data_IF_865249070969
#
_entry.id   IF_865249070969
#
_cell.length_a   1.000
_cell.length_b   1.000
_cell.length_c   1.000
_cell.angle_alpha   90.00
_cell.angle_beta   90.00
_cell.angle_gamma   90.00
#
_symmetry.space_group_name_H-M   'P 1'
#
loop_
_entity.id
_entity.type
_entity.pdbx_description
1 polymer ?
#
# COMPACT_ATOMS: atom_id res chain seq x y z
N UNK A 1 12.30 16.73 18.89
CA UNK A 1 10.83 16.66 18.85
C UNK A 1 10.23 15.63 19.87
N UNK A 2 9.35 16.30 20.03
CA UNK A 2 8.58 14.88 21.37
C UNK A 2 8.16 13.36 20.30
N UNK A 3 8.98 12.44 20.68
CA UNK A 3 8.22 11.34 20.54
C UNK A 3 7.17 10.90 20.97
N UNK A 4 5.97 11.84 20.63
CA UNK A 4 4.75 11.49 20.65
C UNK A 4 4.70 9.80 20.31
N UNK A 5 4.97 8.70 21.14
CA UNK A 5 4.57 7.71 21.21
C UNK A 5 3.03 7.24 20.71
N UNK A 6 2.62 6.85 19.24
CA UNK A 6 0.83 6.97 19.12
C UNK A 6 1.20 5.36 19.68
N UNK A 7 0.47 5.33 20.86
CA UNK A 7 0.33 3.86 21.52
C UNK A 7 -1.24 3.53 20.90
N UNK A 8 -0.84 2.34 19.67
CA UNK A 8 -1.95 1.71 19.10
C UNK A 8 -2.06 2.05 17.92
N UNK A 9 -1.07 2.58 17.01
CA UNK A 9 -1.20 2.55 15.62
C UNK A 9 -0.07 1.21 15.30
N UNK A 10 -0.44 -0.15 14.68
CA UNK A 10 0.37 -1.01 14.06
C UNK A 10 0.73 -0.40 13.04
N UNK A 11 2.11 -1.27 13.24
CA UNK A 11 3.26 -0.47 12.15
C UNK A 11 2.74 -0.42 10.76
N UNK A 12 2.88 0.78 10.10
CA UNK A 12 2.39 1.26 8.62
C UNK A 12 2.53 0.09 7.71
N UNK A 13 4.03 -0.75 8.05
CA UNK A 13 4.09 -1.50 7.23
C UNK A 13 2.84 -2.78 6.41
N UNK A 14 2.03 -2.85 8.01
CA UNK A 14 0.98 -3.71 7.78
C UNK A 14 -0.45 -3.38 7.06
N UNK A 15 -0.61 -1.85 6.63
CA UNK A 15 -2.08 -0.90 6.01
C UNK A 15 -1.96 -1.30 4.83
N UNK A 16 -0.98 -1.55 4.14
CA UNK A 16 -0.68 -1.91 2.46
C UNK A 16 -1.24 -3.58 2.42
N UNK A 17 -0.57 -4.32 2.89
CA UNK A 17 -0.94 -5.78 2.79
C UNK A 17 -2.59 -5.58 3.18
N UNK A 18 -3.02 -4.83 4.57
CA UNK A 18 -4.44 -4.96 5.08
C UNK A 18 -5.78 -4.00 3.86
N UNK A 19 -5.48 -3.29 3.49
CA UNK A 19 -5.96 -2.63 1.85
C UNK A 19 -6.02 -3.88 0.83
N UNK A 20 -4.95 -5.01 0.66
CA UNK A 20 -5.19 -5.66 -0.30
C UNK A 20 -6.17 -6.65 0.09
N UNK A 21 -6.29 -7.21 1.50
CA UNK A 21 -6.43 -8.46 1.86
C UNK A 21 -7.93 -8.05 1.83
N UNK A 22 -8.51 -6.38 2.45
CA UNK A 22 -10.01 -6.05 2.13
C UNK A 22 -10.27 -6.53 0.70
N UNK A 23 -9.23 -5.91 -0.17
CA UNK A 23 -10.11 -5.84 -1.78
C UNK A 23 -10.42 -6.99 -2.55
N UNK A 24 -9.58 -8.14 -1.67
CA UNK A 24 -9.58 -9.80 -1.67
C UNK A 24 -11.01 -10.36 -1.22
N UNK A 25 -11.49 -9.39 0.25
CA UNK A 25 -12.64 -10.59 1.03
C UNK A 25 -11.49 -11.14 1.58
N UNK A 26 -10.03 -11.14 1.86
CA UNK A 26 -9.21 -12.26 2.67
C UNK A 26 -9.64 -11.60 4.50
N UNK A 27 -9.53 -12.17 5.62
CA UNK A 27 -9.68 -11.90 6.74
C UNK A 27 -7.68 -11.84 7.28
N UNK A 28 -7.55 -10.73 7.83
CA UNK A 28 -5.98 -10.57 8.77
C UNK A 28 -5.94 -12.01 9.12
N UNK A 29 -6.90 -12.23 9.54
CA UNK A 29 -6.33 -13.53 10.78
C UNK A 29 -6.26 -15.24 9.98
N UNK A 30 -6.38 -14.86 8.43
CA UNK A 30 -6.15 -16.08 7.74
C UNK A 30 -4.73 -16.83 7.23
N UNK A 31 -4.57 -18.02 6.92
CA UNK A 31 -3.49 -18.25 6.68
C UNK A 31 -3.49 -17.29 5.17
N UNK A 32 -4.48 -17.44 4.05
CA UNK A 32 -3.64 -16.56 2.82
C UNK A 32 -3.84 -14.92 3.06
N UNK A 33 -3.82 -13.89 4.34
CA UNK A 33 -2.99 -13.08 4.43
C UNK A 33 -1.71 -13.40 4.99
N UNK A 34 -1.49 -14.34 5.53
CA UNK A 34 0.34 -14.61 5.73
C UNK A 34 0.70 -14.80 4.34
N UNK A 35 0.03 -15.73 3.63
CA UNK A 35 0.60 -16.29 2.15
C UNK A 35 0.78 -15.28 1.35
N UNK A 36 -0.33 -13.94 2.01
CA UNK A 36 0.26 -12.55 1.17
C UNK A 36 0.92 -11.37 1.62
N UNK A 37 1.43 -11.84 2.86
CA UNK A 37 2.45 -10.93 3.30
C UNK A 37 4.09 -11.75 3.10
N UNK A 38 3.63 -12.96 2.91
CA UNK A 38 5.16 -13.69 2.45
C UNK A 38 4.89 -13.33 0.81
N UNK A 39 4.25 -13.20 0.26
CA UNK A 39 4.32 -12.77 -1.12
C UNK A 39 4.95 -11.68 -1.59
N UNK A 40 4.62 -10.60 -0.47
CA UNK A 40 5.24 -9.21 -0.64
C UNK A 40 6.29 -9.21 0.14
N UNK A 41 7.11 -9.90 0.36
CA UNK A 41 8.21 -9.67 0.93
C UNK A 41 8.67 -9.80 2.42
N UNK A 42 7.33 -9.43 3.21
CA UNK A 42 7.00 -8.72 4.55
C UNK A 42 6.75 -9.63 5.79
N UNK A 43 6.71 -10.77 5.39
CA UNK A 43 6.73 -12.20 6.16
C UNK A 43 7.93 -12.17 6.54
N UNK A 44 9.47 -11.54 5.98
CA UNK A 44 10.75 -11.64 6.47
C UNK A 44 11.17 -11.16 7.31
N UNK A 45 10.54 -9.65 7.87
CA UNK A 45 10.82 -8.63 8.77
C UNK A 45 11.34 -9.04 9.96
N UNK A 46 11.80 -10.54 10.77
CA UNK A 46 11.91 -10.46 12.07
C UNK A 46 13.09 -10.71 12.20
N UNK A 47 14.30 -10.06 12.82
CA UNK A 47 14.39 -8.97 13.64
C UNK A 47 15.40 -8.47 12.68
N UNK A 48 15.40 -7.11 12.26
CA UNK A 48 17.25 -6.71 12.12
C UNK A 48 18.58 -6.67 13.19
N UNK A 49 19.40 -7.30 12.46
CA UNK A 49 20.83 -7.29 13.02
C UNK A 49 21.10 -5.87 13.51
N UNK A 50 21.51 -5.87 14.67
CA UNK A 50 22.63 -4.44 14.91
C UNK A 50 23.54 -4.10 13.91
N UNK A 51 23.72 -3.15 13.30
CA UNK A 51 24.71 -2.63 12.04
C UNK A 51 24.28 -3.29 10.74
N UNK A 52 23.23 -3.97 10.00
CA UNK A 52 22.84 -3.92 9.02
C UNK A 52 21.84 -2.90 8.01
N UNK A 53 21.84 -2.84 6.94
CA UNK A 53 21.01 -1.72 6.71
C UNK A 53 19.98 -1.89 6.60
N UNK A 54 19.75 -0.11 6.97
CA UNK A 54 18.33 0.42 7.39
C UNK A 54 17.17 -0.58 7.11
N UNK A 55 16.89 -1.40 7.90
CA UNK A 55 15.63 -2.50 7.98
C UNK A 55 14.51 -1.93 8.02
N UNK A 56 14.36 -0.60 8.80
CA UNK A 56 13.08 0.26 9.01
C UNK A 56 12.64 0.66 7.02
N UNK A 57 13.61 0.63 6.18
CA UNK A 57 13.41 1.08 4.99
C UNK A 57 12.37 -0.49 4.41
N UNK A 58 12.63 -1.68 4.64
CA UNK A 58 12.37 -2.76 3.68
C UNK A 58 10.89 -2.55 3.02
N UNK A 59 10.10 -2.67 4.40
CA UNK A 59 8.58 -2.27 3.97
C UNK A 59 8.48 -1.03 2.84
N UNK A 60 9.26 -0.07 2.94
CA UNK A 60 8.79 0.71 1.80
C UNK A 60 9.39 0.08 0.40
N UNK A 61 10.72 -0.67 0.07
CA UNK A 61 11.40 -1.12 -0.82
C UNK A 61 9.81 -2.33 -1.75
N UNK A 62 9.84 -3.02 -0.23
CA UNK A 62 9.15 -4.16 -0.68
C UNK A 62 7.83 -3.90 -1.08
N UNK A 63 7.49 -3.37 -0.87
CA UNK A 63 5.86 -2.44 -1.62
C UNK A 63 6.06 -1.76 -2.43
N UNK A 64 7.35 -1.31 -3.13
CA UNK A 64 7.39 -0.65 -4.36
C UNK A 64 7.83 -1.64 -5.42
N UNK A 65 8.56 -2.49 -4.89
CA UNK A 65 9.33 -3.64 -5.98
C UNK A 65 8.27 -5.12 -6.04
N UNK A 66 7.45 -5.55 -5.30
CA UNK A 66 6.84 -6.47 -5.16
C UNK A 66 5.39 -6.32 -4.96
N UNK A 67 4.59 -5.76 -5.44
CA UNK A 67 3.04 -5.28 -4.88
C UNK A 67 2.63 -5.58 -6.38
N UNK A 68 2.56 -5.43 -7.33
CA UNK A 68 2.34 -5.65 -8.67
C UNK A 68 3.08 -7.57 -8.94
N UNK A 69 3.89 -7.62 -8.91
CA UNK A 69 3.80 -9.58 -8.95
C UNK A 69 3.09 -10.27 -7.74
N UNK A 70 3.23 -9.94 -6.50
CA UNK A 70 2.29 -10.25 -5.65
C UNK A 70 0.79 -10.00 -5.70
N UNK A 71 -0.17 -8.75 -6.05
CA UNK A 71 -1.12 -8.85 -6.54
C UNK A 71 -1.02 -9.76 -7.46
N UNK A 72 -0.54 -9.91 -8.59
CA UNK A 72 -0.75 -10.93 -9.60
C UNK A 72 -0.79 -12.62 -9.14
N UNK A 73 -0.39 -12.57 -8.32
CA UNK A 73 -0.40 -14.06 -8.26
C UNK A 73 -1.66 -14.67 -7.16
N UNK A 74 -2.09 -12.99 -6.87
CA UNK A 74 -3.69 -13.41 -6.30
C UNK A 74 -4.90 -12.68 -6.92
N UNK A 75 -4.36 -12.83 -8.50
CA UNK A 75 -5.47 -12.44 -9.47
C UNK A 75 -5.89 -11.02 -9.72
N UNK A 76 -4.78 -10.09 -9.04
CA UNK A 76 -5.10 -8.66 -9.14
C UNK A 76 -4.12 -8.10 -10.36
N UNK A 77 -4.80 -7.63 -11.14
CA UNK A 77 -4.15 -6.84 -11.97
C UNK A 77 -3.91 -5.26 -11.17
N UNK A 78 -2.50 -5.19 -11.48
CA UNK A 78 -1.87 -3.45 -10.58
C UNK A 78 -1.68 -2.83 -11.33
N UNK A 79 -1.82 -1.37 -11.89
CA UNK A 79 -1.67 -0.69 -12.62
C UNK A 79 -0.93 0.46 -11.64
N UNK A 80 0.63 0.32 -11.57
CA UNK A 80 0.91 1.86 -11.11
C UNK A 80 0.91 3.19 -12.14
N UNK A 81 0.39 4.23 -11.22
CA UNK A 81 0.06 5.42 -11.34
C UNK A 81 1.56 5.81 -11.55
N UNK A 82 2.46 6.16 -10.54
CA UNK A 82 3.60 6.73 -10.10
C UNK A 82 4.44 5.79 -9.64
N UNK A 83 5.66 6.14 -10.23
CA UNK A 83 7.12 5.55 -9.95
C UNK A 83 7.01 6.61 -8.64
N UNK A 84 7.44 5.22 -7.46
CA UNK A 84 7.85 5.66 -5.83
C UNK A 84 9.01 6.70 -5.55
N UNK A 85 9.71 7.00 -6.00
CA UNK A 85 10.80 7.92 -6.35
C UNK A 85 10.21 9.02 -6.63
N UNK A 86 9.21 9.39 -7.14
CA UNK A 86 9.06 11.08 -7.83
C UNK A 86 7.89 12.04 -6.62
N UNK A 87 7.49 11.23 -5.21
CA UNK A 87 7.10 12.49 -4.66
C UNK A 87 8.21 12.40 -3.55
N UNK A 88 9.02 11.88 -3.41
CA UNK A 88 9.79 11.77 -1.91
C UNK A 88 10.33 13.74 -1.88
N UNK A 89 9.62 14.12 -0.93
CA UNK A 89 10.05 15.58 -0.38
C UNK A 89 9.09 16.33 -1.33
N UNK A 90 8.92 16.04 -2.10
CA UNK A 90 7.60 17.40 -2.33
C UNK A 90 6.06 16.98 -1.86
N UNK A 91 6.12 16.22 -1.10
CA UNK A 91 4.18 16.14 -0.53
C UNK A 91 3.85 18.04 -0.05
N UNK A 92 4.82 18.20 0.74
CA UNK A 92 4.64 19.70 0.90
C UNK A 92 4.23 20.65 0.10
N UNK A 93 4.52 20.92 -1.22
CA UNK A 93 4.96 21.50 -2.35
C UNK A 93 3.86 21.96 -2.81
N UNK A 94 3.85 23.45 -2.79
CA UNK A 94 2.27 24.07 -3.71
C UNK A 94 2.14 22.83 -5.17
N UNK A 95 3.40 23.11 -5.93
CA UNK A 95 3.36 22.46 -7.02
C UNK A 95 3.07 20.87 -7.61
N UNK A 96 2.90 20.09 -6.04
CA UNK A 96 2.76 18.67 -6.15
C UNK A 96 1.38 18.79 -5.72
N UNK A 97 0.40 19.59 -5.37
CA UNK A 97 -0.56 20.00 -4.83
C UNK A 97 -1.23 20.28 -6.58
N UNK A 98 -0.71 21.13 -7.07
CA UNK A 98 -1.79 21.70 -8.44
C UNK A 98 -1.09 20.55 -9.40
N UNK A 99 0.02 19.39 -9.84
CA UNK A 99 -0.09 18.42 -9.83
C UNK A 99 -0.77 17.40 -9.88
N UNK A 100 -1.54 17.15 -8.47
CA UNK A 100 -2.01 15.88 -8.01
C UNK A 100 -3.68 16.52 -9.06
N UNK A 101 -4.15 17.69 -9.05
CA UNK A 101 -4.85 18.78 -9.06
C UNK A 101 -5.35 18.30 -10.75
N UNK A 102 -4.25 18.57 -11.70
CA UNK A 102 -4.19 18.54 -13.16
C UNK A 102 -3.83 16.97 -13.74
N UNK A 103 -3.44 16.12 -12.95
CA UNK A 103 -3.11 14.51 -13.43
C UNK A 103 -3.87 13.94 -13.01
N UNK A 104 -4.26 13.49 -11.38
CA UNK A 104 -4.50 12.46 -10.62
C UNK A 104 -5.81 12.46 -10.50
N UNK A 105 -6.07 13.61 -9.95
CA UNK A 105 -7.84 14.08 -9.81
C UNK A 105 -8.46 13.19 -11.18
N UNK A 106 -8.41 13.93 -12.36
CA UNK A 106 -9.15 13.27 -13.57
C UNK A 106 -8.97 11.98 -13.67
N UNK A 107 -7.81 11.38 -13.47
CA UNK A 107 -7.43 9.77 -13.48
C UNK A 107 -8.08 9.12 -12.70
N UNK A 108 -8.68 9.69 -11.24
CA UNK A 108 -9.24 8.75 -10.26
C UNK A 108 -10.50 9.08 -10.58
N UNK A 109 -10.73 10.04 -10.82
CA UNK A 109 -12.39 9.76 -11.50
C UNK A 109 -12.75 8.80 -12.17
N UNK A 110 -11.74 8.59 -13.54
CA UNK A 110 -12.02 7.80 -14.57
C UNK A 110 -12.29 6.22 -13.97
N UNK A 111 -10.83 5.82 -13.31
CA UNK A 111 -10.93 4.49 -12.19
C UNK A 111 -12.22 4.27 -11.49
N UNK A 112 -12.36 4.96 -10.74
CA UNK A 112 -13.88 5.27 -10.35
C UNK A 112 -14.84 4.96 -10.48
N UNK A 113 -15.18 5.33 -12.23
CA UNK A 113 -16.58 5.54 -12.65
C UNK A 113 -16.29 3.90 -13.34
N UNK A 114 -15.46 3.11 -13.93
CA UNK A 114 -14.50 1.89 -14.09
C UNK A 114 -14.80 1.05 -12.85
N UNK A 115 -15.42 1.42 -11.64
CA UNK A 115 -15.28 0.43 -10.29
C UNK A 115 -13.83 -0.22 -10.40
N UNK A 116 -12.87 0.60 -10.81
CA UNK A 116 -11.85 0.43 -10.09
C UNK A 116 -10.80 1.21 -8.93
N UNK A 117 -10.70 0.32 -8.03
CA UNK A 117 -10.35 0.70 -6.92
C UNK A 117 -9.13 0.92 -6.74
N UNK A 118 -8.90 2.18 -5.85
CA UNK A 118 -7.72 2.91 -5.91
C UNK A 118 -6.53 2.54 -4.51
N UNK A 119 -5.95 2.20 -4.68
CA UNK A 119 -4.83 1.99 -2.97
C UNK A 119 -4.02 3.42 -3.02
N UNK A 120 -4.09 4.19 -2.27
CA UNK A 120 -3.41 5.05 -1.68
C UNK A 120 -2.62 5.28 -0.40
N UNK A 121 -1.51 5.67 -0.56
CA UNK A 121 -0.57 5.60 0.77
C UNK A 121 -0.58 7.47 1.16
N UNK A 122 -0.64 7.50 2.53
CA UNK A 122 -1.24 8.98 3.09
C UNK A 122 -2.29 10.07 2.03
N UNK A 123 -2.49 11.06 2.74
CA UNK A 123 -3.53 11.51 1.77
C UNK A 123 -4.57 11.71 2.97
N UNK A 124 -4.71 10.68 3.82
CA UNK A 124 -5.83 10.99 4.46
C UNK A 124 -6.09 11.92 5.63
N UNK A 125 -7.45 11.56 6.45
CA UNK A 125 -7.76 12.62 7.73
C UNK A 125 -6.82 11.80 8.83
N UNK A 126 -6.51 12.05 9.77
CA UNK A 126 -5.97 12.27 11.27
C UNK A 126 -5.08 11.12 11.46
N UNK A 127 -5.31 10.35 12.24
CA UNK A 127 -4.42 8.84 12.69
C UNK A 127 -4.10 8.40 11.18
N UNK A 128 -4.97 8.33 10.31
CA UNK A 128 -5.39 7.63 9.08
C UNK A 128 -3.79 8.00 8.47
N UNK A 129 -3.46 9.21 8.23
CA UNK A 129 -2.70 10.60 7.60
C UNK A 129 -1.30 9.44 6.71
N UNK A 130 -0.84 8.53 7.96
CA UNK A 130 0.53 7.80 7.66
C UNK A 130 -0.20 6.02 6.98
N UNK A 131 -1.30 5.54 7.03
CA UNK A 131 -1.98 4.57 6.41
C UNK A 131 -1.84 4.87 5.07
N UNK A 132 -1.94 3.12 4.50
CA UNK A 132 -2.10 2.67 3.46
C UNK A 132 -3.61 2.58 3.20
N UNK A 133 -4.58 3.15 2.30
CA UNK A 133 -5.96 2.77 2.28
C UNK A 133 -6.47 2.30 0.75
N UNK A 134 -8.08 2.55 1.12
CA UNK A 134 -8.43 2.44 -0.42
C UNK A 134 -9.49 3.31 -0.38
N UNK A 135 -9.32 3.77 -1.78
CA UNK A 135 -9.99 4.62 -2.32
C UNK A 135 -11.32 4.31 -3.32
N UNK A 136 -12.81 4.06 -3.17
CA UNK A 136 -13.45 3.92 -3.64
C UNK A 136 -14.76 4.27 -4.06
N UNK A 137 -14.97 5.71 -3.95
CA UNK A 137 -15.90 6.57 -4.07
C UNK A 137 -15.30 8.03 -4.36
N UNK A 138 -16.65 8.72 -5.26
CA UNK A 138 -15.89 10.44 -5.12
C UNK A 138 -16.75 10.84 -3.69
N UNK A 139 -16.46 11.94 -3.24
CA UNK A 139 -17.13 12.48 -2.33
C UNK A 139 -17.29 14.32 -2.80
N UNK A 140 -17.76 14.84 -2.55
CA UNK A 140 -18.12 16.72 -2.21
C UNK A 140 -18.46 16.79 -4.10
N UNK A 141 -19.75 16.20 -4.58
CA UNK A 141 -20.01 16.48 -6.23
C UNK A 141 -18.61 16.41 -6.93
N UNK A 142 -17.68 15.23 -6.37
CA UNK A 142 -16.38 15.17 -7.04
C UNK A 142 -15.03 15.71 -6.76
N UNK A 143 -14.96 16.52 -5.84
CA UNK A 143 -14.59 17.45 -5.35
C UNK A 143 -12.88 16.67 -4.29
N UNK A 144 -13.52 15.69 -4.09
CA UNK A 144 -12.98 14.58 -2.29
C UNK A 144 -12.84 13.34 -3.50
N UNK A 145 -12.18 12.40 -2.38
CA UNK A 145 -12.59 10.97 -2.66
C UNK A 145 -12.48 9.93 -1.34
N UNK A 146 -13.31 9.41 -1.68
CA UNK A 146 -13.49 8.69 0.10
C UNK A 146 -12.89 7.47 -0.03
N UNK A 147 -12.72 6.73 1.14
CA UNK A 147 -12.37 5.18 1.34
C UNK A 147 -12.16 4.64 2.12
N UNK A 148 -11.82 3.29 2.42
CA UNK A 148 -11.83 2.85 3.37
C UNK A 148 -9.70 2.48 4.27
N UNK A 149 -9.90 2.64 5.66
CA UNK A 149 -8.37 2.42 5.87
C UNK A 149 -8.68 1.61 7.05
N UNK A 150 -7.69 0.47 7.00
CA UNK A 150 -7.39 -0.24 8.41
C UNK A 150 -6.39 0.49 9.37
N UNK A 151 -6.24 0.41 10.44
CA UNK A 151 -5.19 0.89 11.45
C UNK A 151 -4.92 -0.26 12.12
N UNK A 152 -5.08 -1.51 11.98
CA UNK A 152 -4.63 -2.47 12.69
C UNK A 152 -4.94 -2.64 14.34
N UNK A 153 -5.58 -1.76 14.75
CA UNK A 153 -5.91 -2.11 16.55
C UNK A 153 -7.17 -2.83 16.69
N UNK A 154 -7.84 -3.76 16.08
CA UNK A 154 -8.65 -4.51 16.50
C UNK A 154 -10.33 -3.86 15.93
N UNK A 155 -10.25 -2.60 15.42
CA UNK A 155 -11.38 -2.01 15.21
C UNK A 155 -11.24 -2.11 13.69
N UNK A 156 -12.73 -2.11 13.32
CA UNK A 156 -13.12 -2.72 11.70
C UNK A 156 -12.66 -1.31 10.90
N UNK A 157 -12.53 -1.99 9.71
CA UNK A 157 -12.00 -0.56 8.51
C UNK A 157 -12.86 0.71 8.64
N UNK A 158 -12.47 1.66 8.72
CA UNK A 158 -12.87 3.13 9.16
C UNK A 158 -12.95 3.96 7.88
N UNK A 159 -13.78 4.59 7.17
CA UNK A 159 -14.34 4.76 6.64
C UNK A 159 -13.26 6.91 6.83
N UNK A 160 -12.57 7.22 5.81
CA UNK A 160 -12.12 8.27 5.89
C UNK A 160 -11.62 9.12 4.41
N UNK A 161 -11.89 10.30 4.61
CA UNK A 161 -11.85 10.72 3.39
C UNK A 161 -10.00 11.65 2.87
N UNK A 162 -9.52 11.51 2.07
CA UNK A 162 -8.46 12.26 1.22
C UNK A 162 -8.62 13.65 1.40
N UNK A 163 -7.66 14.38 2.36
CA UNK A 163 -7.51 15.90 2.32
C UNK A 163 -6.37 16.48 2.21
N UNK A 164 -5.55 15.51 1.94
CA UNK A 164 -4.27 15.90 1.05
C UNK A 164 -3.79 14.92 0.14
N UNK A 165 -3.21 15.58 -0.91
CA UNK A 165 -2.42 14.69 -2.07
C UNK A 165 -1.87 13.24 -1.92
N UNK A 166 -2.33 12.29 -1.66
CA UNK A 166 -1.12 10.94 -1.60
C UNK A 166 -0.38 10.90 -2.33
N UNK A 167 0.98 9.87 -1.75
CA UNK A 167 2.29 10.41 -1.86
C UNK A 167 2.29 9.04 -3.42
N UNK A 168 1.37 8.30 -2.86
CA UNK A 168 1.64 6.82 -3.66
C UNK A 168 0.15 6.89 -4.05
N UNK A 169 -0.09 6.05 -5.34
CA UNK A 169 -1.13 5.75 -5.92
C UNK A 169 -0.96 4.48 -7.04
N UNK A 170 -1.60 3.28 -6.28
CA UNK A 170 -1.66 2.24 -7.37
C UNK A 170 -3.55 1.82 -8.11
N UNK A 171 -4.15 1.59 -9.36
CA UNK A 171 -5.03 1.02 -9.73
C UNK A 171 -5.18 -0.02 -9.64
N UNK A 172 -6.29 -0.57 -8.81
CA UNK A 172 -6.45 -2.33 -9.58
C UNK A 172 -7.45 -2.42 -10.61
N UNK A 173 -7.10 -2.39 -11.95
CA UNK A 173 -7.80 -2.76 -12.57
C UNK A 173 -8.66 -3.66 -12.61
N UNK A 174 -8.26 -4.69 -12.29
CA UNK A 174 -8.91 -5.96 -11.84
C UNK A 174 -9.05 -6.82 -10.87
N UNK A 175 -9.82 -7.51 -10.73
CA UNK A 175 -9.88 -8.56 -9.29
C UNK A 175 -10.83 -9.38 -9.58
N UNK A 176 -9.85 -10.74 -10.00
CA UNK A 176 -10.34 -12.00 -9.82
C UNK A 176 -9.79 -12.97 -8.89
N UNK A 177 -9.99 -12.67 -7.90
CA UNK A 177 -9.64 -13.29 -6.06
C UNK A 177 -8.96 -14.49 -6.43
N UNK A 178 -7.64 -15.35 -6.30
CA UNK A 178 -7.39 -16.72 -6.42
C UNK A 178 -6.53 -17.29 -5.24
N UNK A 179 -6.43 -17.97 -4.68
CA UNK A 179 -5.83 -18.80 -4.00
C UNK A 179 -4.06 -19.25 -4.55
N UNK A 180 -3.41 -18.72 -4.21
CA UNK A 180 -1.60 -19.31 -5.72
C UNK A 180 -1.47 -20.61 -4.95
N UNK A 181 -0.93 -20.84 -6.01
CA UNK A 181 -0.56 -22.78 -6.07
C UNK A 181 1.13 -22.79 -4.99
N UNK A 182 0.79 -23.65 -3.69
CA UNK A 182 2.00 -23.60 -3.11
C UNK A 182 3.48 -23.21 -3.99
N UNK A 183 3.75 -23.70 -5.08
CA UNK A 183 4.89 -24.13 -5.71
C UNK A 183 5.12 -22.50 -6.20
N UNK A 184 3.96 -21.76 -6.90
CA UNK A 184 4.66 -20.48 -7.60
C UNK A 184 4.69 -19.55 -6.29
N UNK A 185 3.95 -19.30 -5.11
CA UNK A 185 4.16 -18.76 -4.07
C UNK A 185 5.39 -18.70 -3.43
N UNK A 186 5.73 -19.88 -3.35
CA UNK A 186 7.55 -20.26 -3.01
C UNK A 186 8.44 -19.59 -4.13
N UNK A 187 8.25 -19.78 -5.11
CA UNK A 187 9.00 -19.43 -6.03
C UNK A 187 9.22 -18.23 -6.17
N UNK A 188 8.22 -17.21 -5.48
CA UNK A 188 8.34 -15.92 -5.73
C UNK A 188 8.69 -14.97 -4.51
N UNK A 189 8.03 -15.72 -3.61
CA UNK A 189 9.08 -15.37 -1.95
C UNK A 189 10.89 -15.42 -2.54
N UNK A 190 10.90 -16.49 -2.87
CA UNK A 190 12.51 -16.84 -2.99
C UNK A 190 12.87 -16.12 -3.67
N UNK A 191 12.50 -15.31 -5.15
CA UNK A 191 12.99 -14.39 -5.57
C UNK A 191 12.76 -13.09 -4.95
N UNK A 192 12.02 -12.96 -4.34
CA UNK A 192 11.76 -11.52 -3.84
C UNK A 192 13.08 -11.51 -3.00
N UNK A 193 13.21 -12.82 -1.82
CA UNK A 193 14.50 -12.81 -1.02
C UNK A 193 15.49 -11.97 -1.43
N UNK A 194 15.97 -12.97 -2.41
CA UNK A 194 17.08 -12.95 -3.70
C UNK A 194 17.36 -11.62 -3.97
N UNK A 195 15.90 -10.70 -4.94
CA UNK A 195 16.34 -9.35 -4.53
C UNK A 195 16.75 -8.36 -3.34
N UNK A 196 15.77 -8.58 -2.31
CA UNK A 196 15.84 -7.70 -1.15
C UNK A 196 17.64 -7.90 -0.60
N UNK A 197 17.83 -9.42 -0.61
CA UNK A 197 19.64 -10.01 -0.36
C UNK A 197 20.71 -8.72 -1.24
N UNK A 198 20.12 -8.89 -2.30
CA UNK A 198 21.23 -8.03 -3.30
C UNK A 198 20.87 -6.89 -3.07
N UNK A 199 20.39 -6.00 -3.07
CA UNK A 199 19.59 -4.73 -3.13
C UNK A 199 20.52 -3.99 -1.42
N UNK A 200 20.02 -4.50 -0.55
CA UNK A 200 20.72 -4.50 1.30
C UNK A 200 22.49 -5.16 0.94
N UNK A 201 23.09 -5.53 0.24
CA UNK A 201 24.77 -5.50 -0.26
C UNK A 201 25.20 -4.24 -0.92
N UNK A 202 24.49 -3.60 -1.57
CA UNK A 202 25.06 -2.39 -2.35
C UNK A 202 24.38 -0.75 -1.86
N UNK A 203 24.40 -1.31 -1.00
CA UNK A 203 23.90 0.17 -0.26
C UNK A 203 24.59 0.28 0.71
#
# INVERSE_FOLDING_TARGET
>A
MPTGGIEGVEAPCLSLPRALARLMGVSPTSSAFDDLLAAMGLAFLIPAVPDEPDVGRWPLYARDAFLAPAGALFGLTVRDIHPPQVARGLTREEAFRQHFDASYRPFLHEALKHDQPVLAWQGWADEAAMLWGVVTETCDEGAGFGGWVDAGSSAEPRRYVLETPPAQLYVIEAMNPSDPEPETLIDTVSTHMGLLCRDAIFD
#
